data_IF_566677951109
#
_entry.id   IF_566677951109
#
_cell.length_a   1.000
_cell.length_b   1.000
_cell.length_c   1.000
_cell.angle_alpha   90.00
_cell.angle_beta   90.00
_cell.angle_gamma   90.00
#
_symmetry.space_group_name_H-M   'P 1'
#
loop_
_entity.id
_entity.type
_entity.pdbx_description
1 polymer ?
#
# COMPACT_ATOMS: atom_id res chain seq x y z
N UNK A 1 3.55 -14.30 -2.44
CA UNK A 1 2.73 -13.56 -1.39
C UNK A 1 2.92 -12.47 -1.16
N UNK A 2 2.14 -11.46 -1.77
CA UNK A 2 2.34 -9.80 -1.99
C UNK A 2 3.16 -8.77 -1.02
N UNK A 3 3.39 -9.62 0.68
CA UNK A 3 3.64 -9.03 1.34
C UNK A 3 5.41 -8.92 1.72
N UNK A 4 5.76 -10.39 0.52
CA UNK A 4 7.37 -10.06 0.06
C UNK A 4 7.48 -9.61 -0.68
N UNK A 5 6.92 -8.91 -1.73
CA UNK A 5 7.26 -7.84 -2.57
C UNK A 5 7.33 -6.59 -1.59
N UNK A 6 6.25 -6.15 -1.28
CA UNK A 6 5.91 -4.59 -0.67
C UNK A 6 7.02 -4.67 0.52
N UNK A 7 7.21 -5.73 1.55
CA UNK A 7 8.55 -5.28 2.60
C UNK A 7 9.59 -5.07 2.12
N UNK A 8 10.01 -6.05 0.88
CA UNK A 8 11.31 -5.93 0.65
C UNK A 8 12.06 -4.27 0.29
N UNK A 9 11.55 -3.18 -0.20
CA UNK A 9 12.34 -2.00 -0.74
C UNK A 9 12.43 -1.16 1.11
N UNK A 10 11.41 -1.55 2.14
CA UNK A 10 11.82 -1.43 3.14
C UNK A 10 13.36 -2.06 4.26
N UNK A 11 12.99 -3.56 4.00
CA UNK A 11 14.26 -4.34 4.21
C UNK A 11 15.59 -3.77 3.92
N UNK A 12 15.60 -3.19 2.26
CA UNK A 12 16.69 -2.70 1.56
C UNK A 12 17.23 -1.94 2.26
N UNK A 13 16.16 -0.51 2.35
CA UNK A 13 16.33 0.65 2.71
C UNK A 13 16.89 0.75 4.41
N UNK A 14 16.38 -0.56 5.26
CA UNK A 14 17.06 -0.32 6.60
C UNK A 14 18.16 -0.73 6.63
N UNK A 15 18.33 -1.80 5.86
CA UNK A 15 19.80 -2.84 5.62
C UNK A 15 21.07 -1.59 5.37
N UNK A 16 20.87 -1.06 4.54
CA UNK A 16 21.67 0.25 3.74
C UNK A 16 22.05 1.41 4.73
N UNK A 17 21.16 1.70 5.49
CA UNK A 17 21.06 2.65 6.63
C UNK A 17 22.12 2.14 7.94
N UNK A 18 21.68 1.27 8.26
CA UNK A 18 22.26 0.40 9.21
C UNK A 18 23.82 -0.29 9.01
N UNK A 19 24.10 -0.78 7.47
CA UNK A 19 25.37 -1.25 7.55
C UNK A 19 26.03 0.39 7.10
N UNK A 20 25.62 2.08 6.80
CA UNK A 20 26.78 2.78 7.17
C UNK A 20 26.81 3.07 8.54
N UNK A 21 26.19 3.00 9.41
CA UNK A 21 26.05 3.41 10.44
C UNK A 21 26.76 2.52 11.82
N UNK A 22 26.47 1.14 11.35
CA UNK A 22 26.89 0.18 12.76
C UNK A 22 27.99 -0.77 11.91
N UNK A 23 29.20 -0.89 13.07
CA UNK A 23 30.38 -2.01 12.35
C UNK A 23 30.11 -3.09 12.52
N UNK A 24 29.49 -3.42 13.63
CA UNK A 24 28.87 -4.36 14.42
C UNK A 24 28.35 -5.89 13.08
N UNK A 25 28.73 -6.94 12.35
CA UNK A 25 27.45 -7.86 12.00
C UNK A 25 26.32 -8.30 12.51
N UNK A 26 25.97 -8.37 13.54
CA UNK A 26 25.15 -8.83 13.59
C UNK A 26 23.72 -7.87 13.47
N UNK A 27 24.27 -6.29 13.89
CA UNK A 27 23.14 -5.29 13.84
C UNK A 27 22.93 -4.99 12.22
N UNK A 28 23.93 -5.06 10.95
CA UNK A 28 24.13 -5.37 9.70
C UNK A 28 22.83 -6.63 9.56
N UNK A 29 22.61 -7.93 10.09
CA UNK A 29 21.87 -8.81 9.72
C UNK A 29 20.86 -9.07 10.11
N UNK A 30 20.30 -7.84 11.32
CA UNK A 30 18.64 -7.44 12.08
C UNK A 30 17.79 -7.57 11.10
N UNK A 31 18.45 -6.57 10.09
CA UNK A 31 16.60 -6.00 9.14
C UNK A 31 16.24 -7.23 8.36
N UNK A 32 17.35 -8.30 7.81
CA UNK A 32 17.09 -9.21 6.93
C UNK A 32 16.06 -10.50 7.93
N UNK A 33 16.69 -11.10 8.82
CA UNK A 33 16.42 -11.67 9.81
C UNK A 33 15.13 -11.80 10.27
N UNK A 34 14.63 -10.10 10.89
CA UNK A 34 13.39 -9.18 11.07
C UNK A 34 12.37 -9.90 9.64
N UNK A 35 13.03 -9.36 8.48
CA UNK A 35 12.01 -9.77 7.77
C UNK A 35 11.69 -11.22 6.81
N UNK A 36 12.90 -12.24 7.23
CA UNK A 36 12.10 -13.56 6.97
C UNK A 36 11.67 -14.28 8.34
N UNK A 37 11.51 -13.28 9.50
CA UNK A 37 10.31 -14.28 10.92
C UNK A 37 9.39 -13.61 10.17
N UNK A 38 9.49 -12.58 10.24
CA UNK A 38 7.85 -11.72 9.76
C UNK A 38 6.99 -12.45 8.65
N UNK A 39 7.93 -12.82 7.46
CA UNK A 39 7.22 -13.70 5.97
C UNK A 39 7.18 -15.00 6.69
N UNK A 40 8.00 -15.49 7.29
CA UNK A 40 7.87 -17.15 7.60
C UNK A 40 6.29 -16.65 8.53
N UNK A 41 6.15 -16.24 9.91
CA UNK A 41 4.66 -16.04 10.69
C UNK A 41 3.87 -16.06 9.89
N UNK A 42 3.52 -14.77 8.70
CA UNK A 42 2.73 -14.07 7.69
C UNK A 42 2.12 -15.96 7.21
N UNK A 43 3.71 -16.35 6.55
CA UNK A 43 2.99 -17.45 5.64
C UNK A 43 2.70 -19.00 6.93
N UNK A 44 3.09 -19.13 7.75
CA UNK A 44 2.43 -20.03 8.83
C UNK A 44 1.33 -19.77 9.54
N UNK A 45 0.82 -18.66 9.29
CA UNK A 45 -0.46 -17.84 9.58
C UNK A 45 -1.78 -18.90 8.40
N UNK A 46 -0.68 -18.76 7.50
CA UNK A 46 -2.19 -18.82 6.22
C UNK A 46 -2.10 -20.89 6.17
N UNK A 47 -1.14 -21.21 6.38
CA UNK A 47 -1.28 -22.85 6.42
C UNK A 47 -2.08 -23.20 8.07
N UNK A 48 -1.80 -22.48 9.15
CA UNK A 48 -2.45 -22.88 9.94
C UNK A 48 -4.20 -22.41 9.95
N UNK A 49 -4.51 -21.57 9.13
CA UNK A 49 -5.80 -21.62 8.57
C UNK A 49 -6.37 -21.74 7.61
N UNK A 50 -5.47 -22.99 6.96
CA UNK A 50 -6.20 -24.07 5.92
C UNK A 50 -6.35 -23.45 4.62
N UNK A 51 -5.55 -22.04 4.49
CA UNK A 51 -6.17 -21.25 3.29
C UNK A 51 -5.20 -21.77 2.23
N UNK A 52 -3.74 -22.03 2.25
CA UNK A 52 -3.22 -22.76 1.51
C UNK A 52 -2.02 -23.60 1.96
N UNK A 53 -1.64 -24.50 1.07
CA UNK A 53 -0.60 -25.79 1.03
C UNK A 53 0.56 -25.20 1.29
N UNK A 54 1.46 -25.71 1.97
CA UNK A 54 2.31 -25.22 2.19
C UNK A 54 3.88 -25.00 1.27
N UNK A 55 3.63 -26.22 0.61
CA UNK A 55 4.40 -25.58 -0.76
C UNK A 55 3.73 -24.54 -1.31
N UNK A 56 2.55 -23.95 -1.55
CA UNK A 56 2.01 -22.37 -2.26
C UNK A 56 2.72 -21.88 -1.50
N UNK A 57 2.94 -21.45 0.07
CA UNK A 57 3.51 -20.65 0.96
C UNK A 57 4.58 -20.61 -0.14
N UNK A 58 5.50 -21.38 0.49
CA UNK A 58 6.72 -22.02 0.01
C UNK A 58 7.31 -21.15 -1.03
N UNK A 59 6.77 -21.61 -2.25
CA UNK A 59 6.24 -21.22 -3.82
C UNK A 59 6.50 -19.09 -3.59
N UNK A 60 4.81 -18.83 -3.19
CA UNK A 60 4.94 -17.22 -3.02
C UNK A 60 5.78 -16.58 -1.95
N UNK A 61 6.45 -17.08 -1.39
CA UNK A 61 7.22 -16.29 -0.36
C UNK A 61 8.85 -16.39 -0.87
N UNK A 62 9.46 -16.81 -1.96
CA UNK A 62 10.28 -17.08 -3.15
C UNK A 62 9.85 -16.09 -4.28
N UNK A 63 8.61 -16.52 -4.86
CA UNK A 63 8.59 -15.27 -5.75
C UNK A 63 8.12 -14.29 -5.21
N UNK A 64 7.72 -13.61 -4.20
CA UNK A 64 7.21 -12.49 -3.24
C UNK A 64 8.79 -11.48 -3.41
N UNK A 65 9.72 -12.66 -2.37
CA UNK A 65 11.21 -11.62 -2.64
C UNK A 65 11.53 -11.79 -4.27
N UNK A 66 11.87 -12.35 -4.97
CA UNK A 66 12.36 -12.54 -6.18
C UNK A 66 11.28 -11.02 -7.21
N UNK A 67 10.16 -10.78 -7.03
CA UNK A 67 9.32 -10.26 -7.48
C UNK A 67 9.92 -8.59 -6.28
N UNK A 68 10.07 -8.55 -5.41
CA UNK A 68 10.80 -7.45 -4.80
C UNK A 68 12.24 -6.80 -5.19
N UNK A 69 12.98 -7.86 -5.70
CA UNK A 69 14.30 -7.92 -5.58
C UNK A 69 14.23 -6.75 -7.19
N UNK A 70 13.33 -7.45 -8.28
CA UNK A 70 13.35 -7.15 -9.39
C UNK A 70 12.26 -6.14 -9.36
N UNK A 71 11.47 -5.63 -8.89
CA UNK A 71 10.80 -4.19 -9.06
C UNK A 71 11.44 -2.81 -8.25
N UNK A 72 12.69 -3.33 -6.83
CA UNK A 72 12.85 -1.97 -6.16
C UNK A 72 13.86 -1.21 -7.32
N UNK A 73 14.39 -1.83 -8.58
CA UNK A 73 15.06 -0.42 -8.90
C UNK A 73 14.28 0.03 -10.47
N UNK A 74 12.93 -0.12 -10.69
CA UNK A 74 12.01 0.06 -11.32
C UNK A 74 10.55 0.65 -11.06
N UNK A 75 11.38 1.69 -9.87
CA UNK A 75 10.01 2.37 -9.33
C UNK A 75 9.71 3.93 -10.15
N UNK A 76 8.79 4.35 -10.67
CA UNK A 76 8.09 4.87 -11.88
C UNK A 76 7.92 6.19 -11.92
N UNK A 77 9.30 7.01 -10.70
CA UNK A 77 9.34 8.03 -10.18
C UNK A 77 9.21 9.58 -10.92
N UNK A 78 9.70 9.22 -12.08
CA UNK A 78 9.81 10.32 -13.55
C UNK A 78 8.43 10.29 -14.54
N UNK A 79 7.85 9.09 -14.10
CA UNK A 79 6.91 9.08 -15.61
C UNK A 79 5.87 10.20 -15.03
N UNK A 80 5.03 10.56 -16.22
CA UNK A 80 4.01 11.86 -16.04
C UNK A 80 2.71 11.07 -15.64
N UNK A 81 2.40 12.44 -15.01
CA UNK A 81 0.30 12.05 -14.47
C UNK A 81 -0.19 11.13 -15.49
N UNK A 82 -0.32 11.51 -16.38
CA UNK A 82 -0.71 10.35 -17.64
C UNK A 82 -0.44 8.76 -17.54
N UNK A 83 0.47 8.40 -17.41
CA UNK A 83 1.06 7.10 -17.04
C UNK A 83 0.05 6.77 -15.88
N UNK A 84 0.31 7.10 -14.74
CA UNK A 84 -0.69 6.73 -13.63
C UNK A 84 -1.95 6.50 -13.61
N UNK A 85 -2.90 7.72 -14.62
CA UNK A 85 -4.24 7.67 -14.91
C UNK A 85 -4.30 6.51 -16.03
N UNK A 86 -3.66 6.48 -16.70
CA UNK A 86 -3.77 5.63 -17.93
C UNK A 86 -4.03 4.03 -17.35
N UNK A 87 -2.93 3.70 -16.46
CA UNK A 87 -2.54 2.11 -15.93
C UNK A 87 -3.19 2.20 -14.60
N UNK A 88 -4.21 3.13 -14.08
CA UNK A 88 -5.11 2.97 -13.03
C UNK A 88 -6.65 2.99 -13.92
N UNK A 89 -7.07 3.43 -15.45
CA UNK A 89 -7.99 3.05 -16.13
C UNK A 89 -7.87 1.95 -16.89
N UNK A 90 -6.72 1.75 -17.35
CA UNK A 90 -6.41 -0.40 -17.88
C UNK A 90 -6.66 -1.25 -16.97
N UNK A 91 -6.54 -0.67 -15.57
CA UNK A 91 -6.60 -1.80 -14.60
C UNK A 91 -8.59 -1.67 -14.74
N UNK A 92 -8.77 -0.63 -14.71
CA UNK A 92 -10.38 -1.00 -14.09
C UNK A 92 -11.41 -1.07 -15.14
N UNK A 93 -10.51 -1.03 -16.60
CA UNK A 93 -11.41 -1.45 -17.66
C UNK A 93 -11.35 -2.78 -18.13
N UNK A 94 -9.84 -3.32 -17.98
CA UNK A 94 -9.20 -4.67 -17.84
C UNK A 94 -10.03 -5.37 -17.16
N UNK A 95 -10.05 -5.54 -15.95
CA UNK A 95 -11.10 -5.87 -14.77
C UNK A 95 -12.21 -6.55 -15.43
N UNK A 96 -13.14 -4.82 -15.88
CA UNK A 96 -14.39 -5.14 -16.22
C UNK A 96 -14.60 -6.29 -17.17
N UNK A 97 -13.32 -5.92 -18.16
CA UNK A 97 -13.67 -6.96 -19.73
C UNK A 97 -13.88 -7.96 -19.40
N UNK A 98 -12.64 -8.88 -18.09
CA UNK A 98 -12.48 -9.83 -17.97
C UNK A 98 -13.52 -10.24 -16.63
N UNK A 99 -14.18 -9.36 -16.18
CA UNK A 99 -15.34 -10.01 -15.64
C UNK A 99 -16.99 -10.49 -16.49
N UNK A 100 -17.00 -8.95 -17.68
CA UNK A 100 -17.65 -9.61 -18.52
C UNK A 100 -17.77 -10.44 -19.43
N UNK A 101 -16.74 -11.09 -19.54
CA UNK A 101 -16.34 -11.87 -20.35
C UNK A 101 -16.67 -13.40 -19.55
N UNK A 102 -15.72 -13.49 -18.36
CA UNK A 102 -16.22 -14.49 -17.46
C UNK A 102 -17.48 -15.23 -17.64
N UNK A 103 -18.69 -13.70 -17.35
CA UNK A 103 -20.22 -13.62 -16.72
C UNK A 103 -20.96 -14.27 -18.38
N UNK A 104 -20.26 -13.80 -19.44
CA UNK A 104 -21.04 -14.35 -20.59
C UNK A 104 -20.68 -15.64 -20.48
N UNK A 105 -19.61 -16.17 -20.48
CA UNK A 105 -18.92 -17.80 -20.27
C UNK A 105 -19.84 -18.65 -19.48
N UNK A 106 -20.81 -17.87 -18.35
CA UNK A 106 -21.64 -18.10 -17.62
C UNK A 106 -20.76 -18.92 -16.44
N UNK A 107 -19.59 -18.03 -16.46
CA UNK A 107 -18.75 -18.39 -14.95
C UNK A 107 -19.14 -16.76 -13.79
N UNK A 108 -19.75 -17.20 -13.03
CA UNK A 108 -20.09 -16.32 -12.51
C UNK A 108 -18.96 -15.91 -11.28
N UNK A 109 -18.66 -15.14 -10.91
CA UNK A 109 -17.35 -14.39 -10.00
C UNK A 109 -17.67 -14.44 -8.81
N UNK A 110 -19.08 -13.89 -8.18
CA UNK A 110 -19.64 -13.98 -7.42
C UNK A 110 -20.14 -14.80 -6.48
N UNK A 111 -20.33 -16.39 -7.47
CA UNK A 111 -20.54 -17.61 -6.70
C UNK A 111 -19.79 -18.01 -5.40
N UNK A 112 -18.55 -17.59 -5.28
CA UNK A 112 -18.12 -18.20 -4.12
C UNK A 112 -18.17 -17.20 -2.99
N UNK A 113 -18.47 -16.23 -3.07
CA UNK A 113 -19.13 -14.78 -2.22
C UNK A 113 -20.56 -15.67 -1.97
N UNK A 114 -21.32 -15.53 -2.75
CA UNK A 114 -22.88 -15.96 -2.54
C UNK A 114 -22.65 -17.45 -1.38
N UNK A 115 -21.90 -18.39 -1.36
CA UNK A 115 -21.59 -19.60 -1.11
C UNK A 115 -21.18 -18.86 0.32
N UNK A 116 -19.81 -18.42 0.25
CA UNK A 116 -19.92 -18.03 1.32
C UNK A 116 -20.60 -16.98 2.38
N UNK A 117 -21.81 -16.64 2.43
CA UNK A 117 -22.63 -15.76 2.52
C UNK A 117 -23.96 -16.81 3.12
N UNK A 118 -23.78 -18.03 2.58
CA UNK A 118 -25.24 -18.88 2.52
C UNK A 118 -24.55 -20.09 3.82
N UNK A 119 -23.47 -20.07 4.04
CA UNK A 119 -22.58 -20.95 4.73
C UNK A 119 -21.78 -20.71 5.45
N UNK A 120 -21.32 -19.53 5.74
CA UNK A 120 -20.67 -19.51 6.79
C UNK A 120 -21.78 -18.96 8.19
N UNK A 121 -21.12 -19.59 9.68
CA UNK A 121 -22.19 -19.15 10.66
C UNK A 121 -22.46 -17.94 11.00
N UNK A 122 -21.41 -16.98 10.65
CA UNK A 122 -21.32 -15.90 10.46
C UNK A 122 -21.46 -15.02 9.34
N UNK A 123 -22.28 -14.92 8.28
CA UNK A 123 -22.46 -14.19 7.36
C UNK A 123 -22.12 -12.65 7.18
N UNK A 124 -22.00 -11.70 8.40
CA UNK A 124 -21.74 -10.47 9.06
C UNK A 124 -20.30 -10.34 9.09
N UNK A 125 -19.49 -11.19 8.54
CA UNK A 125 -18.03 -11.41 8.19
C UNK A 125 -17.59 -11.22 6.90
N UNK A 126 -18.65 -11.55 6.00
CA UNK A 126 -17.97 -11.54 4.37
C UNK A 126 -18.43 -10.10 3.88
N UNK A 127 -16.96 -9.32 4.13
CA UNK A 127 -17.38 -8.03 3.75
C UNK A 127 -17.34 -7.48 2.19
N UNK A 128 -18.04 -6.29 1.87
CA UNK A 128 -17.81 -6.13 0.67
C UNK A 128 -16.19 -5.98 -0.31
N UNK A 129 -15.56 -5.45 0.82
CA UNK A 129 -14.20 -5.78 0.85
C UNK A 129 -12.89 -6.65 0.16
N UNK A 130 -13.46 -8.01 0.53
CA UNK A 130 -13.19 -8.92 -0.40
C UNK A 130 -13.58 -9.65 -1.26
N UNK A 131 -13.96 -8.75 -2.01
CA UNK A 131 -14.19 -9.19 -3.46
C UNK A 131 -13.48 -8.74 -4.53
N UNK A 132 -12.91 -9.07 -5.44
CA UNK A 132 -11.92 -9.04 -6.61
C UNK A 132 -12.27 -7.60 -7.28
N UNK A 133 -13.04 -6.92 -7.30
CA UNK A 133 -13.37 -5.49 -8.20
C UNK A 133 -12.88 -4.86 -6.62
N UNK A 134 -13.47 -4.84 -5.54
CA UNK A 134 -12.99 -4.01 -4.45
C UNK A 134 -11.68 -3.85 -4.60
N UNK A 135 -10.73 -4.98 -4.61
CA UNK A 135 -9.50 -5.35 -4.57
C UNK A 135 -8.64 -4.26 -5.47
N UNK A 136 -9.51 -4.67 -7.01
CA UNK A 136 -8.67 -3.95 -7.91
C UNK A 136 -9.10 -2.53 -7.84
N UNK A 137 -10.56 -2.25 -7.49
CA UNK A 137 -10.72 -0.47 -7.05
C UNK A 137 -9.57 -0.11 -6.35
N UNK A 138 -9.39 -0.59 -5.48
CA UNK A 138 -8.14 -0.28 -4.33
C UNK A 138 -7.03 -0.16 -5.08
N UNK A 139 -6.49 -0.91 -5.48
CA UNK A 139 -4.81 -0.88 -6.33
C UNK A 139 -4.98 0.12 -7.46
N UNK A 140 -5.86 0.35 -8.33
CA UNK A 140 -6.18 1.23 -9.74
C UNK A 140 -6.29 2.62 -8.74
N UNK A 141 -7.03 2.57 -7.71
CA UNK A 141 -7.10 4.08 -7.19
C UNK A 141 -5.35 4.73 -6.32
N UNK A 142 -5.18 3.60 -5.87
CA UNK A 142 -3.85 3.76 -5.08
C UNK A 142 -2.97 4.07 -6.58
N UNK A 143 -2.81 4.03 -7.65
CA UNK A 143 -2.09 3.96 -8.61
C UNK A 143 -1.94 5.83 -9.11
N UNK A 144 -3.59 6.06 -9.21
CA UNK A 144 -4.03 7.10 -9.57
C UNK A 144 -3.26 7.93 -8.30
N UNK A 145 -3.58 7.92 -7.00
CA UNK A 145 -3.38 8.80 -6.06
C UNK A 145 -1.97 9.04 -5.99
N UNK A 146 -1.27 7.81 -6.24
CA UNK A 146 0.57 8.04 -6.34
C UNK A 146 0.77 9.20 -7.20
N UNK A 147 0.08 9.06 -8.64
CA UNK A 147 0.66 10.12 -9.44
C UNK A 147 0.34 11.29 -9.44
N UNK A 148 -0.82 11.84 -8.97
CA UNK A 148 -1.21 12.96 -8.00
C UNK A 148 -0.51 13.29 -6.79
N UNK A 149 0.01 12.64 -6.15
CA UNK A 149 0.66 13.27 -4.90
C UNK A 149 2.23 13.42 -5.87
N UNK A 150 2.76 12.40 -6.18
CA UNK A 150 4.18 13.17 -7.25
C UNK A 150 4.15 14.19 -7.82
N UNK A 151 3.10 14.54 -8.39
CA UNK A 151 3.19 16.13 -9.62
C UNK A 151 2.64 17.27 -8.57
N UNK A 152 2.27 16.99 -7.26
CA UNK A 152 1.88 18.08 -6.31
C UNK A 152 2.91 18.64 -5.88
N UNK A 153 2.70 20.33 -5.52
CA UNK A 153 3.53 21.14 -5.78
C UNK A 153 4.07 21.32 -4.22
N UNK A 154 3.08 20.04 -3.37
CA UNK A 154 3.48 20.01 -1.60
C UNK A 154 4.62 18.89 -2.17
N UNK A 155 4.50 18.27 -2.66
CA UNK A 155 5.53 17.26 -2.65
C UNK A 155 6.93 17.49 -3.38
N UNK A 156 7.03 18.66 -4.01
CA UNK A 156 7.94 19.25 -4.62
C UNK A 156 8.47 20.24 -3.54
N UNK A 157 7.91 20.54 -2.51
CA UNK A 157 8.81 21.51 -1.90
C UNK A 157 9.32 20.15 -0.74
N UNK A 158 8.58 19.15 -0.39
CA UNK A 158 9.02 18.37 0.23
C UNK A 158 9.92 17.16 -0.04
N UNK A 159 10.30 16.96 -1.21
CA UNK A 159 11.31 16.57 -1.93
C UNK A 159 12.65 17.54 -1.78
N UNK A 160 12.69 18.81 -1.84
CA UNK A 160 13.50 19.77 -1.57
C UNK A 160 14.38 19.43 -0.67
N UNK A 161 13.32 19.61 0.61
CA UNK A 161 13.49 19.74 2.26
C UNK A 161 14.20 17.81 2.84
N UNK A 162 15.24 17.95 2.84
CA UNK A 162 16.09 16.94 3.86
C UNK A 162 14.91 16.96 5.52
N UNK A 163 13.55 16.26 5.48
CA UNK A 163 13.19 15.79 7.18
C UNK A 163 13.97 15.51 7.55
N UNK A 164 14.31 15.89 8.72
CA UNK A 164 14.93 15.48 10.09
C UNK A 164 14.19 14.03 10.53
N UNK A 165 14.92 13.14 11.47
CA UNK A 165 14.49 11.87 11.97
C UNK A 165 12.98 12.59 12.95
N UNK A 166 13.63 13.66 13.72
CA UNK A 166 11.89 13.75 14.43
C UNK A 166 11.05 14.50 13.67
N UNK A 167 10.96 15.21 12.68
CA UNK A 167 9.64 15.31 11.58
C UNK A 167 9.42 14.09 10.74
N UNK A 168 9.79 12.56 10.49
CA UNK A 168 9.70 11.85 10.14
C UNK A 168 8.55 10.93 11.28
N UNK A 169 9.25 11.23 12.22
CA UNK A 169 8.44 10.31 12.89
C UNK A 169 6.90 10.66 13.48
N UNK A 170 7.09 12.52 13.75
CA UNK A 170 5.63 13.18 13.26
C UNK A 170 4.72 13.12 12.40
N UNK A 171 6.01 12.71 11.28
CA UNK A 171 4.95 12.37 9.73
C UNK A 171 4.11 11.00 9.99
N UNK A 172 4.74 10.04 10.48
CA UNK A 172 4.42 9.15 10.78
C UNK A 172 2.71 9.26 11.68
N UNK A 173 3.51 9.25 13.19
CA UNK A 173 2.10 9.36 13.81
C UNK A 173 1.04 10.04 13.33
N UNK A 174 0.94 11.36 12.46
CA UNK A 174 -0.25 11.95 12.11
C UNK A 174 -0.56 11.24 10.89
N UNK A 175 0.18 10.64 9.99
CA UNK A 175 -0.74 9.49 8.88
C UNK A 175 -1.22 8.34 9.46
N UNK A 176 -0.84 7.79 10.31
CA UNK A 176 -1.60 6.82 11.45
C UNK A 176 -2.52 7.59 11.78
N UNK A 177 -2.78 8.66 12.64
CA UNK A 177 -3.81 9.68 13.38
C UNK A 177 -4.68 9.60 12.71
N UNK A 178 -4.65 10.10 11.18
CA UNK A 178 -5.76 10.55 10.14
C UNK A 178 -6.06 9.39 9.44
N UNK A 179 -5.39 8.46 9.03
CA UNK A 179 -6.00 7.52 8.28
C UNK A 179 -6.97 6.59 8.77
N UNK A 180 -6.76 6.40 10.35
CA UNK A 180 -7.70 5.10 11.59
C UNK A 180 -8.90 5.48 11.14
N UNK A 181 -9.53 7.22 11.14
CA UNK A 181 -10.51 7.58 11.29
C UNK A 181 -11.38 7.75 9.80
N UNK A 182 -10.53 7.75 9.14
CA UNK A 182 -10.70 8.01 7.55
C UNK A 182 -11.67 6.17 7.03
N UNK A 183 -10.78 5.31 7.71
CA UNK A 183 -10.65 4.00 7.33
C UNK A 183 -12.08 3.92 8.64
N UNK A 184 -12.96 4.37 9.26
CA UNK A 184 -13.79 4.08 10.48
C UNK A 184 -15.19 4.78 9.75
N UNK A 185 -15.24 5.68 9.03
CA UNK A 185 -15.75 6.07 7.72
C UNK A 185 -16.64 5.43 6.56
N UNK A 186 -17.51 4.48 7.72
CA UNK A 186 -17.97 3.13 7.20
C UNK A 186 -18.54 3.30 5.19
N UNK A 187 -18.85 2.75 4.66
CA UNK A 187 -19.23 2.93 3.40
C UNK A 187 -20.74 2.74 2.90
N UNK A 188 -21.11 3.65 1.84
CA UNK A 188 -22.40 4.01 1.88
C UNK A 188 -23.58 2.67 1.07
N UNK A 189 -24.58 2.22 1.86
CA UNK A 189 -25.19 0.80 1.46
C UNK A 189 -25.31 0.47 0.11
N UNK A 190 -25.56 1.37 -0.60
CA UNK A 190 -25.18 0.71 -2.44
C UNK A 190 -23.99 0.45 -2.89
N UNK A 191 -24.14 -0.56 -3.70
CA UNK A 191 -22.78 -1.07 -4.26
C UNK A 191 -21.93 -0.19 -4.91
N UNK A 192 -22.70 0.53 -6.46
CA UNK A 192 -22.09 1.65 -6.67
C UNK A 192 -21.40 2.22 -6.12
N UNK A 193 -22.00 3.38 -5.64
CA UNK A 193 -21.20 4.12 -4.34
C UNK A 193 -20.23 3.93 -3.30
N UNK A 194 -20.48 2.70 -2.92
CA UNK A 194 -18.77 1.47 -2.50
C UNK A 194 -17.99 1.65 -2.95
N UNK A 195 -17.66 1.09 -4.31
CA UNK A 195 -17.17 1.15 -5.40
C UNK A 195 -16.28 2.64 -5.77
N UNK A 196 -17.18 3.27 -5.53
CA UNK A 196 -16.72 4.90 -6.32
C UNK A 196 -15.77 6.04 -4.83
N UNK A 197 -16.77 5.08 -3.88
CA UNK A 197 -16.08 5.78 -2.11
C UNK A 197 -14.70 5.11 -2.23
N UNK A 198 -14.77 3.63 -2.54
CA UNK A 198 -13.46 2.88 -2.48
C UNK A 198 -12.10 3.27 -2.99
N UNK A 199 -12.74 3.87 -4.76
CA UNK A 199 -11.92 4.01 -5.51
C UNK A 199 -11.23 5.41 -4.75
N UNK A 200 -12.02 6.39 -4.50
CA UNK A 200 -11.96 7.96 -4.05
C UNK A 200 -11.06 7.87 -2.89
N UNK A 201 -11.28 7.01 -1.64
CA UNK A 201 -10.51 6.38 -0.42
C UNK A 201 -9.20 6.49 -0.96
N UNK A 202 -8.45 5.31 -1.44
CA UNK A 202 -7.69 4.83 -1.95
C UNK A 202 -6.67 5.32 -2.74
N UNK A 203 -7.31 6.56 -3.33
CA UNK A 203 -6.60 7.75 -4.08
C UNK A 203 -6.25 8.76 -2.96
N UNK A 204 -6.77 9.37 -2.15
CA UNK A 204 -6.52 10.42 -1.42
C UNK A 204 -5.50 9.25 -0.20
N UNK A 205 -5.45 8.67 -0.14
CA UNK A 205 -4.48 7.41 1.12
C UNK A 205 -2.93 8.59 0.35
N UNK A 206 -2.28 8.17 -1.00
CA UNK A 206 -1.42 8.38 -1.16
C UNK A 206 -0.92 9.90 -1.05
N UNK A 207 -1.81 10.46 -1.54
CA UNK A 207 -1.92 12.22 -1.72
C UNK A 207 -1.62 12.50 -0.32
N UNK A 208 -2.33 11.87 1.13
CA UNK A 208 -2.41 12.35 2.36
C UNK A 208 -1.05 12.27 3.08
N UNK A 209 -0.39 10.39 2.38
CA UNK A 209 0.73 10.16 3.19
C UNK A 209 2.28 10.42 2.46
N UNK A 210 2.04 10.76 1.48
CA UNK A 210 3.37 11.22 0.99
C UNK A 210 2.98 12.77 0.54
N UNK A 211 2.35 13.70 0.35
CA UNK A 211 2.09 14.71 -0.05
C UNK A 211 2.33 15.57 0.60
N UNK A 212 0.49 15.50 1.72
CA UNK A 212 -0.14 16.63 2.45
C UNK A 212 0.48 16.57 3.85
N UNK A 213 1.09 15.38 4.47
CA UNK A 213 1.13 15.21 6.14
C UNK A 213 2.60 15.82 6.22
N UNK A 214 3.62 15.09 5.06
CA UNK A 214 5.29 15.42 4.91
C UNK A 214 4.91 17.29 4.88
N UNK A 215 4.42 17.79 4.29
CA UNK A 215 3.99 19.35 3.92
C UNK A 215 3.58 20.00 5.05
N UNK A 216 2.33 19.42 5.79
CA UNK A 216 2.23 20.21 6.98
C UNK A 216 3.62 20.19 8.01
N UNK A 217 4.00 19.21 8.09
CA UNK A 217 5.10 18.69 9.44
C UNK A 217 6.33 19.71 9.18
N UNK A 218 6.70 19.50 7.83
CA UNK A 218 8.13 20.38 7.54
C UNK A 218 7.34 22.36 7.69
N UNK A 219 5.70 22.84 6.91
CA UNK A 219 5.80 24.08 7.16
C UNK A 219 5.70 24.28 8.64
N UNK A 220 5.03 23.63 9.59
CA UNK A 220 4.96 24.31 11.21
C UNK A 220 5.89 23.99 11.55
N UNK A 221 7.52 23.33 11.32
CA UNK A 221 8.71 23.13 12.09
C UNK A 221 9.07 24.30 11.61
N UNK A 222 8.85 24.87 10.20
CA UNK A 222 10.17 26.04 9.82
C UNK A 222 9.49 27.15 10.22
N UNK A 223 8.32 27.30 10.84
CA UNK A 223 7.85 28.31 11.51
C UNK A 223 8.79 28.71 12.94
N UNK A 224 8.76 27.61 13.58
CA UNK A 224 9.37 27.52 15.18
C UNK A 224 10.95 27.82 14.93
N UNK A 225 11.62 28.14 13.28
CA UNK A 225 12.99 28.21 14.04
C UNK A 225 13.02 29.95 13.98
N UNK A 226 13.40 30.38 15.18
CA UNK A 226 13.77 31.88 14.69
C UNK A 226 14.43 32.23 14.00
N UNK A 227 13.93 33.58 12.98
CA UNK A 227 15.15 33.58 12.11
C UNK A 227 16.70 34.45 12.81
N UNK A 228 17.52 33.47 12.36
CA UNK A 228 18.83 34.06 13.04
C UNK A 228 19.02 35.64 12.10
N UNK A 229 19.23 36.64 12.98
CA UNK A 229 19.88 37.86 13.18
C UNK A 229 21.32 37.75 12.70
N UNK A 230 21.49 38.17 11.40
CA UNK A 230 22.92 38.03 10.76
C UNK A 230 23.47 39.61 11.29
N UNK A 231 23.68 39.71 12.62
CA UNK A 231 24.28 41.19 12.91
C UNK A 231 25.37 41.34 12.19
#
# INVERSE_FOLDING_TARGET
>A
MITGAAFWPIMTAISSQVATRAHSRWVRVMPSLAYCTFLLAVGLSRVFLLAHFPHQVLAGLITGAVLGWLMTPRVPMERELSFYGLTSLALLLGASLIYWTLFTLGLDLSWSINLASKWCERPEWVHLDSRPFASLSRDSGAALGLGIALHSPCYAQVRRAHLGHGQKLACLVLAMGLLGPLDWLGYPPQISLFYIFNFLKYTLWPCLVLALVPWLVHTFSSQEAPPIRSS
#
